data_IF_752028892508
#
_entry.id   IF_752028892508
#
_cell.length_a   1.000
_cell.length_b   1.000
_cell.length_c   1.000
_cell.angle_alpha   90.00
_cell.angle_beta   90.00
_cell.angle_gamma   90.00
#
_symmetry.space_group_name_H-M   'P 1'
#
loop_
_entity.id
_entity.type
_entity.pdbx_description
1 polymer ?
#
# COMPACT_ATOMS: atom_id res chain seq x y z
N UNK A 1 9.23 27.32 -43.27
CA UNK A 1 8.71 27.92 -41.95
C UNK A 1 8.84 27.32 -40.63
N UNK A 2 10.11 27.67 -39.74
CA UNK A 2 10.49 26.85 -38.83
C UNK A 2 9.46 27.14 -37.83
N UNK A 3 9.07 26.51 -36.63
CA UNK A 3 8.49 26.55 -35.89
C UNK A 3 9.25 26.94 -34.39
N UNK A 4 10.05 28.28 -34.40
CA UNK A 4 10.90 28.06 -33.18
C UNK A 4 10.20 27.94 -31.61
N UNK A 5 10.46 26.35 -31.10
CA UNK A 5 9.85 26.56 -29.47
C UNK A 5 11.25 26.91 -28.82
N UNK A 6 10.71 28.00 -27.73
CA UNK A 6 11.60 28.91 -26.95
C UNK A 6 11.81 27.48 -25.69
N UNK A 7 13.22 26.67 -25.96
CA UNK A 7 13.45 26.19 -24.56
C UNK A 7 13.26 27.24 -23.21
N UNK A 8 12.44 27.11 -22.64
CA UNK A 8 12.34 27.06 -21.25
C UNK A 8 12.93 26.28 -20.49
N UNK A 9 14.51 27.26 -20.17
CA UNK A 9 15.30 26.68 -18.63
C UNK A 9 14.65 26.55 -17.68
N UNK A 10 14.07 25.35 -17.38
CA UNK A 10 13.24 25.23 -16.02
C UNK A 10 14.28 25.73 -14.79
N UNK A 11 13.92 26.73 -14.18
CA UNK A 11 14.58 27.07 -13.04
C UNK A 11 15.37 26.33 -11.74
N UNK A 12 16.59 26.07 -11.59
CA UNK A 12 16.38 25.41 -10.49
C UNK A 12 16.00 25.09 -9.21
N UNK A 13 15.76 26.24 -9.35
CA UNK A 13 14.91 26.62 -8.14
C UNK A 13 13.26 25.58 -7.84
N UNK A 14 12.75 25.90 -9.70
CA UNK A 14 11.43 25.23 -9.21
C UNK A 14 12.00 23.66 -9.44
N UNK A 15 12.97 23.43 -9.91
CA UNK A 15 12.92 21.92 -10.06
C UNK A 15 13.48 20.95 -7.82
N UNK A 16 13.99 22.13 -7.46
CA UNK A 16 14.48 21.64 -6.37
C UNK A 16 12.74 22.04 -5.20
N UNK A 17 12.16 22.67 -5.66
CA UNK A 17 10.44 22.39 -4.89
C UNK A 17 9.58 21.82 -5.31
N UNK A 18 9.49 21.33 -6.67
CA UNK A 18 9.36 20.68 -7.46
C UNK A 18 9.47 18.95 -6.53
N UNK A 19 10.50 18.83 -6.59
CA UNK A 19 11.35 17.34 -5.96
C UNK A 19 11.04 17.57 -4.80
N UNK A 20 11.32 18.53 -3.99
CA UNK A 20 10.60 18.68 -2.21
C UNK A 20 9.36 18.41 -2.25
N UNK A 21 8.25 19.22 -2.97
CA UNK A 21 6.99 19.00 -2.94
C UNK A 21 6.51 17.29 -3.28
N UNK A 22 7.25 16.92 -4.35
CA UNK A 22 6.98 15.18 -4.43
C UNK A 22 7.11 14.50 -3.41
N UNK A 23 8.42 14.94 -2.70
CA UNK A 23 8.70 14.07 -1.60
C UNK A 23 7.83 14.19 0.36
N UNK A 24 7.47 15.37 -0.21
CA UNK A 24 6.46 15.26 1.18
C UNK A 24 5.19 15.17 0.59
N UNK A 25 4.62 15.03 -0.79
CA UNK A 25 3.70 13.82 -1.06
C UNK A 25 3.94 12.59 -0.51
N UNK A 26 5.06 12.00 -1.11
CA UNK A 26 5.49 10.65 -0.66
C UNK A 26 5.17 10.14 1.08
N UNK A 27 5.44 10.99 2.01
CA UNK A 27 5.98 10.90 3.68
C UNK A 27 4.13 11.12 4.00
N UNK A 28 2.93 11.49 3.22
CA UNK A 28 2.43 11.21 3.68
C UNK A 28 1.71 10.68 3.15
N UNK A 29 1.80 9.56 2.57
CA UNK A 29 0.83 8.67 1.68
C UNK A 29 1.44 7.13 2.28
N UNK A 30 0.79 6.15 2.11
CA UNK A 30 1.00 4.33 2.51
C UNK A 30 0.04 4.20 1.39
N UNK A 31 0.23 2.74 1.21
CA UNK A 31 -0.73 2.39 0.29
C UNK A 31 -0.68 0.85 1.13
N UNK A 32 -2.24 -0.31 1.47
CA UNK A 32 -2.29 -1.16 1.96
C UNK A 32 -3.36 -1.94 0.75
N UNK A 33 -3.10 -3.16 1.20
CA UNK A 33 -4.35 -4.03 0.85
C UNK A 33 -4.88 -5.25 2.15
N UNK A 34 -6.26 -5.10 1.97
CA UNK A 34 -6.67 -6.13 3.06
C UNK A 34 -6.49 -7.40 2.04
N UNK A 35 -6.16 -8.34 2.64
CA UNK A 35 -5.82 -10.18 2.18
C UNK A 35 -7.19 -10.96 2.16
N UNK A 36 -6.89 -11.94 1.33
CA UNK A 36 -8.31 -12.70 1.07
C UNK A 36 -8.64 -13.26 2.71
N UNK A 37 -8.04 -13.90 4.12
CA UNK A 37 -8.27 -13.92 4.79
C UNK A 37 -9.22 -13.35 5.52
N UNK A 38 -8.44 -11.65 5.26
CA UNK A 38 -9.49 -10.65 6.05
C UNK A 38 -10.90 -10.26 5.46
N UNK A 39 -10.79 -10.63 4.48
CA UNK A 39 -12.06 -10.64 3.55
C UNK A 39 -13.37 -11.86 3.94
N UNK A 40 -11.84 -13.30 4.20
CA UNK A 40 -12.96 -14.34 3.78
C UNK A 40 -13.59 -14.32 5.26
N UNK A 41 -12.90 -13.96 6.67
CA UNK A 41 -13.73 -13.96 7.57
C UNK A 41 -14.71 -12.98 7.85
N UNK A 42 -14.77 -12.01 7.53
CA UNK A 42 -15.80 -10.82 7.43
C UNK A 42 -15.56 -9.64 8.01
N UNK A 43 -13.85 -9.65 8.54
CA UNK A 43 -13.53 -8.61 9.08
C UNK A 43 -13.15 -7.41 8.26
N UNK A 44 -13.10 -7.24 7.11
CA UNK A 44 -12.36 -6.29 6.21
C UNK A 44 -13.32 -4.57 6.80
N UNK A 45 -14.83 -4.77 7.02
CA UNK A 45 -15.18 -3.03 7.58
C UNK A 45 -14.64 -2.78 8.99
N UNK A 46 -14.37 -3.51 9.62
CA UNK A 46 -13.92 -3.82 11.19
C UNK A 46 -12.45 -2.90 10.79
N UNK A 47 -11.63 -3.55 9.82
CA UNK A 47 -10.29 -2.71 9.71
C UNK A 47 -10.29 -1.86 9.05
N UNK A 48 -11.11 -1.40 8.24
CA UNK A 48 -11.59 0.42 7.66
C UNK A 48 -11.46 1.01 8.42
N UNK A 49 -13.00 0.49 9.23
CA UNK A 49 -13.13 1.36 10.55
C UNK A 49 -11.80 1.70 11.70
N UNK A 50 -10.93 0.46 11.91
CA UNK A 50 -10.02 1.05 12.66
C UNK A 50 -8.92 1.61 11.83
N UNK A 51 -8.31 1.60 10.67
CA UNK A 51 -7.91 2.63 9.95
C UNK A 51 -8.02 4.09 9.98
N UNK A 52 -9.71 4.47 9.65
CA UNK A 52 -10.36 5.74 9.46
C UNK A 52 -10.01 6.47 11.34
N UNK A 53 -10.34 5.24 12.43
CA UNK A 53 -10.68 6.00 13.66
C UNK A 53 -9.43 6.53 14.20
N UNK A 54 -7.88 5.71 13.64
CA UNK A 54 -6.61 6.31 13.85
C UNK A 54 -6.01 7.97 12.61
N UNK A 55 -7.37 8.29 12.60
CA UNK A 55 -6.63 9.70 11.40
C UNK A 55 -6.41 9.02 9.91
N UNK A 56 -6.00 7.94 9.24
CA UNK A 56 -6.66 8.38 8.23
C UNK A 56 -7.09 8.65 7.10
N UNK A 57 -7.02 9.32 6.12
CA UNK A 57 -7.77 9.30 5.19
C UNK A 57 -7.68 8.53 3.60
N UNK A 58 -8.65 7.86 3.35
CA UNK A 58 -8.84 7.31 1.93
C UNK A 58 -8.50 8.01 0.78
N UNK A 59 -7.51 7.73 0.17
CA UNK A 59 -7.51 8.62 -1.18
C UNK A 59 -7.93 7.74 -2.31
N UNK A 60 -7.75 6.56 -2.44
CA UNK A 60 -8.06 5.47 -3.34
C UNK A 60 -8.42 4.64 -2.84
N UNK A 61 -9.22 3.47 -3.09
CA UNK A 61 -9.70 2.20 -2.49
C UNK A 61 -10.67 1.63 -4.07
N UNK A 62 -10.11 0.20 -3.60
CA UNK A 62 -11.13 -0.61 -4.94
C UNK A 62 -10.78 -2.00 -4.33
N UNK A 63 -12.22 -2.59 -4.70
CA UNK A 63 -12.42 -4.35 -4.64
C UNK A 63 -11.84 -4.71 -6.02
N UNK A 64 -10.97 -6.11 -5.95
CA UNK A 64 -10.35 -6.45 -7.33
C UNK A 64 -10.13 -7.93 -6.67
N UNK A 65 -9.43 -8.77 -7.55
CA UNK A 65 -8.87 -9.96 -7.91
C UNK A 65 -7.49 -9.99 -9.02
N UNK A 66 -6.40 -10.42 -7.93
CA UNK A 66 -5.03 -10.53 -8.53
C UNK A 66 -5.14 -11.58 -9.38
N UNK A 67 -4.68 -11.26 -10.22
CA UNK A 67 -4.58 -12.83 -11.40
C UNK A 67 -2.92 -13.07 -10.98
N UNK A 68 -2.60 -14.13 -11.29
CA UNK A 68 -1.22 -14.70 -11.02
C UNK A 68 -0.37 -14.02 -11.29
N UNK A 69 -0.08 -13.30 -12.32
CA UNK A 69 0.88 -12.49 -12.87
C UNK A 69 0.86 -10.79 -12.24
N UNK A 70 -0.26 -10.53 -12.10
CA UNK A 70 -0.11 -9.76 -11.12
C UNK A 70 0.39 -9.91 -9.66
N UNK A 71 0.04 -10.90 -8.93
CA UNK A 71 0.58 -11.25 -7.43
C UNK A 71 2.29 -11.57 -8.00
N UNK A 72 2.78 -12.16 -8.56
CA UNK A 72 4.18 -12.29 -9.08
C UNK A 72 4.71 -11.07 -9.32
N UNK A 73 4.29 -10.18 -9.90
CA UNK A 73 5.10 -9.07 -9.92
C UNK A 73 4.98 -8.16 -9.06
N UNK A 74 3.80 -7.51 -8.16
CA UNK A 74 3.71 -7.18 -7.00
C UNK A 74 4.70 -7.72 -5.87
N UNK A 75 4.88 -8.91 -5.46
CA UNK A 75 5.72 -9.56 -4.77
C UNK A 75 6.94 -10.09 -5.65
N UNK A 76 7.71 -9.47 -6.92
CA UNK A 76 8.84 -10.05 -6.64
C UNK A 76 10.29 -9.63 -6.65
N UNK A 77 9.99 -8.70 -5.62
CA UNK A 77 11.21 -8.56 -4.35
C UNK A 77 11.28 -10.06 -3.35
N UNK A 78 10.22 -11.04 -3.34
CA UNK A 78 10.10 -12.18 -2.75
C UNK A 78 10.38 -13.26 -3.50
N UNK A 79 10.95 -13.15 -4.88
CA UNK A 79 10.67 -14.25 -5.73
C UNK A 79 11.99 -15.71 -5.14
N UNK A 80 13.12 -14.92 -4.53
CA UNK A 80 14.25 -16.31 -4.47
C UNK A 80 13.61 -16.90 -2.86
N UNK A 81 12.72 -16.20 -2.37
CA UNK A 81 11.94 -17.04 -0.75
C UNK A 81 11.40 -18.22 -1.28
N UNK A 82 11.64 -19.05 -0.21
CA UNK A 82 10.66 -20.32 -0.47
C UNK A 82 9.74 -20.13 0.04
N UNK A 83 8.96 -19.42 0.62
CA UNK A 83 7.69 -19.26 0.57
C UNK A 83 6.65 -18.08 -0.79
N UNK A 84 7.59 -17.63 -1.75
CA UNK A 84 6.99 -17.04 -2.75
C UNK A 84 6.02 -17.86 -3.31
N UNK A 85 5.65 -19.06 -3.37
CA UNK A 85 4.30 -19.63 -4.46
C UNK A 85 3.43 -19.83 -3.61
N UNK A 86 3.66 -20.11 -2.44
CA UNK A 86 2.49 -20.22 -1.72
C UNK A 86 1.59 -18.78 -1.21
N UNK A 87 2.92 -17.53 -0.94
CA UNK A 87 2.55 -15.87 -1.39
C UNK A 87 1.46 -15.94 -2.34
N UNK A 88 1.88 -16.37 -3.53
CA UNK A 88 1.60 -16.00 -4.69
C UNK A 88 0.35 -16.80 -4.79
N UNK A 89 -0.15 -17.33 -4.83
CA UNK A 89 -1.01 -18.98 -4.04
C UNK A 89 -2.03 -18.44 -3.40
N UNK A 90 -2.16 -18.16 -2.19
CA UNK A 90 -2.96 -17.24 -1.33
C UNK A 90 -2.91 -15.72 -1.83
N UNK A 91 -2.03 -15.26 -2.15
CA UNK A 91 -2.64 -13.69 -2.64
C UNK A 91 -3.58 -13.82 -4.12
N UNK A 92 -3.94 -14.47 -4.55
CA UNK A 92 -4.73 -15.39 -5.73
C UNK A 92 -6.13 -15.89 -5.52
N UNK A 93 -6.03 -16.63 -3.98
CA UNK A 93 -7.43 -17.31 -3.30
C UNK A 93 -8.62 -16.33 -3.70
N UNK A 94 -8.99 -15.25 -3.40
CA UNK A 94 -10.18 -14.60 -3.14
C UNK A 94 -9.62 -13.17 -3.20
N UNK A 95 -10.73 -12.19 -3.19
CA UNK A 95 -10.48 -10.63 -3.37
C UNK A 95 -10.06 -10.44 -2.63
N UNK A 96 -9.01 -9.10 -2.74
CA UNK A 96 -8.72 -7.93 -1.88
C UNK A 96 -9.48 -6.77 -1.99
N UNK A 97 -8.95 -5.75 -0.87
CA UNK A 97 -9.31 -4.38 -1.42
C UNK A 97 -7.86 -3.80 -0.80
N UNK A 98 -7.54 -3.01 -1.96
CA UNK A 98 -6.59 -2.04 -2.35
C UNK A 98 -6.72 -0.88 -2.02
N UNK A 99 -6.01 0.12 -1.23
CA UNK A 99 -6.35 1.51 -1.07
C UNK A 99 -4.79 2.45 -0.89
N UNK A 100 -5.16 3.52 -1.09
CA UNK A 100 -4.01 4.03 -0.66
C UNK A 100 -4.88 5.47 0.45
N UNK A 101 -3.86 5.42 1.44
CA UNK A 101 -4.13 6.23 2.45
C UNK A 101 -3.09 7.67 2.88
N UNK A 102 -3.95 8.44 3.45
CA UNK A 102 -3.21 9.63 3.79
C UNK A 102 -3.40 9.79 5.13
N UNK A 103 -2.30 10.07 6.05
CA UNK A 103 -1.95 10.88 7.01
C UNK A 103 -0.48 11.53 7.45
N UNK A 104 -0.07 12.66 7.70
CA UNK A 104 1.38 13.25 8.10
C UNK A 104 1.95 11.42 8.87
N UNK A 105 3.03 10.90 8.05
CA UNK A 105 4.13 10.07 8.77
C UNK A 105 3.29 8.79 8.40
N UNK A 106 2.76 8.79 7.40
CA UNK A 106 1.20 7.95 6.89
C UNK A 106 2.45 6.16 7.29
N UNK A 107 3.28 6.16 6.31
CA UNK A 107 4.31 4.92 6.43
C UNK A 107 4.10 4.20 7.54
N UNK A 108 4.86 5.19 8.67
CA UNK A 108 5.12 4.57 10.10
C UNK A 108 4.42 4.88 10.61
N UNK A 109 3.01 5.74 10.92
CA UNK A 109 2.14 5.14 11.78
C UNK A 109 0.90 4.17 11.15
N UNK A 110 1.33 3.59 9.95
CA UNK A 110 0.64 2.48 9.35
C UNK A 110 0.88 1.45 10.14
N UNK A 111 2.69 1.09 9.65
CA UNK A 111 3.24 -0.40 10.27
C UNK A 111 3.36 -0.51 11.60
N UNK A 112 2.97 0.80 12.43
CA UNK A 112 2.76 0.74 13.38
C UNK A 112 1.18 0.47 14.25
N UNK A 113 0.25 1.04 13.52
CA UNK A 113 -0.89 0.18 13.38
C UNK A 113 -1.47 -1.27 13.02
N UNK A 114 -0.52 -1.38 12.27
CA UNK A 114 -0.94 -3.16 11.17
C UNK A 114 -0.08 -4.38 12.55
N UNK A 115 1.01 -3.94 12.91
CA UNK A 115 1.46 -4.37 13.92
C UNK A 115 2.51 -5.58 13.14
N UNK A 116 3.34 -6.08 13.93
CA UNK A 116 4.65 -7.33 13.25
C UNK A 116 3.82 -8.17 12.79
N UNK A 117 4.31 -8.84 11.36
CA UNK A 117 4.04 -9.54 10.53
C UNK A 117 3.40 -10.86 11.03
N UNK A 118 4.12 -11.01 12.22
CA UNK A 118 3.79 -11.98 12.85
C UNK A 118 2.50 -11.61 14.20
N UNK A 119 1.26 -12.36 13.89
CA UNK A 119 0.29 -11.81 15.11
C UNK A 119 0.72 -12.30 16.30
N UNK A 120 1.63 -13.42 16.76
CA UNK A 120 1.99 -14.18 17.89
C UNK A 120 2.65 -12.64 18.53
N UNK A 121 3.58 -11.70 17.74
CA UNK A 121 4.72 -10.86 17.79
C UNK A 121 4.17 -9.42 17.77
N UNK A 122 2.75 -9.42 17.60
CA UNK A 122 1.82 -8.13 17.05
C UNK A 122 1.51 -7.55 17.86
N UNK A 123 1.56 -6.47 18.59
CA UNK A 123 1.05 -5.54 20.17
C UNK A 123 -0.11 -5.68 20.09
N UNK A 124 -1.01 -5.51 21.72
CA UNK A 124 -2.65 -5.77 21.36
C UNK A 124 -3.03 -4.46 20.71
N UNK A 125 -3.76 -4.34 20.34
CA UNK A 125 -5.10 -3.58 19.41
C UNK A 125 -4.54 -3.16 17.94
N UNK A 126 -3.26 -3.98 17.69
CA UNK A 126 -3.14 -3.70 16.10
C UNK A 126 -4.00 -4.54 15.28
N UNK A 127 -3.76 -4.00 13.65
CA UNK A 127 -4.78 -4.98 13.00
C UNK A 127 -4.39 -6.99 12.72
N UNK A 128 -3.09 -6.41 12.84
CA UNK A 128 -2.48 -8.25 12.77
C UNK A 128 -3.18 -8.75 13.77
N UNK A 129 -2.81 -8.28 15.23
CA UNK A 129 -3.02 -8.93 16.78
C UNK A 129 -4.64 -9.49 16.77
N UNK A 130 -5.39 -8.33 16.00
CA UNK A 130 -6.80 -8.22 16.25
C UNK A 130 -7.61 -9.30 15.02
N UNK A 131 -6.76 -9.21 14.07
CA UNK A 131 -7.41 -10.47 12.72
C UNK A 131 -6.56 -11.38 11.94
N UNK A 132 -5.40 -11.32 12.35
CA UNK A 132 -4.41 -11.94 11.38
C UNK A 132 -4.94 -13.34 12.17
N UNK A 133 -4.43 -14.80 11.26
CA UNK A 133 -4.25 -16.12 11.41
C UNK A 133 -2.95 -17.03 12.11
N UNK A 134 -2.27 -16.38 11.54
CA UNK A 134 -0.69 -16.66 11.24
C UNK A 134 0.40 -15.58 10.40
N UNK A 135 1.21 -15.94 10.78
CA UNK A 135 2.34 -15.00 9.75
C UNK A 135 1.61 -15.30 8.09
N UNK A 136 1.81 -16.09 7.66
CA UNK A 136 0.99 -16.35 6.05
C UNK A 136 -0.38 -15.57 5.87
N UNK A 137 -0.94 -16.05 6.72
CA UNK A 137 -2.54 -15.06 6.98
C UNK A 137 -2.56 -13.95 7.84
N UNK A 138 -2.00 -13.26 7.43
CA UNK A 138 -1.74 -12.18 8.50
C UNK A 138 -2.81 -10.67 8.12
N UNK A 139 -3.80 -11.07 7.35
CA UNK A 139 -5.11 -9.95 7.06
C UNK A 139 -4.47 -9.13 6.36
N UNK A 140 -3.19 -8.15 6.25
CA UNK A 140 -3.05 -6.76 5.73
C UNK A 140 -1.73 -6.55 5.25
N UNK A 141 -1.34 -6.14 4.13
CA UNK A 141 -0.10 -5.68 3.86
C UNK A 141 -0.22 -4.36 4.30
N UNK A 142 1.06 -3.55 4.02
CA UNK A 142 1.46 -2.46 4.25
C UNK A 142 2.93 -2.16 3.84
N UNK A 143 2.85 -0.79 2.95
CA UNK A 143 4.48 -0.62 2.44
C UNK A 143 5.27 -0.03 3.72
N UNK A 144 6.54 -0.54 3.48
CA UNK A 144 7.76 -0.57 4.08
C UNK A 144 8.19 0.96 4.34
N UNK A 145 8.40 1.17 3.33
CA UNK A 145 9.09 2.56 2.72
C UNK A 145 8.22 3.17 1.96
N UNK A 146 8.65 4.81 1.90
CA UNK A 146 7.95 5.34 1.14
C UNK A 146 7.63 5.65 -0.24
N UNK A 147 9.13 5.24 -0.81
CA UNK A 147 9.47 4.79 -2.48
C UNK A 147 8.54 3.07 -2.47
N UNK A 148 8.42 2.26 -1.42
CA UNK A 148 7.53 0.86 -1.45
C UNK A 148 5.99 1.72 -1.91
N UNK A 149 5.49 2.59 -1.18
CA UNK A 149 4.05 3.21 -0.84
C UNK A 149 3.94 3.59 -2.84
N UNK A 150 4.65 4.39 -3.31
CA UNK A 150 4.74 5.23 -4.31
C UNK A 150 4.91 3.94 -5.68
N UNK A 151 5.63 3.45 -5.60
CA UNK A 151 5.62 1.58 -6.63
C UNK A 151 4.19 1.19 -6.27
N UNK A 152 3.97 0.66 -5.34
CA UNK A 152 2.39 0.08 -4.94
C UNK A 152 1.37 1.06 -5.21
N UNK A 153 1.07 1.66 -4.44
CA UNK A 153 -0.06 2.77 -4.93
C UNK A 153 0.07 3.00 -6.67
N UNK A 154 1.26 3.12 -7.77
CA UNK A 154 0.43 2.86 -9.27
C UNK A 154 0.55 2.17 -9.48
N UNK A 155 0.81 0.87 -8.89
CA UNK A 155 0.52 -0.65 -9.67
C UNK A 155 -0.50 -0.93 -9.32
N UNK A 156 -1.52 -0.05 -8.37
CA UNK A 156 -3.15 -0.53 -8.41
C UNK A 156 -3.66 0.65 -8.83
N UNK A 157 -3.73 1.80 -9.23
CA UNK A 157 -4.37 2.70 -9.27
C UNK A 157 -3.75 4.17 -10.36
N UNK A 158 -4.15 4.16 -11.46
CA UNK A 158 -4.00 5.20 -12.17
C UNK A 158 -3.98 6.76 -11.54
N UNK A 159 -3.57 7.72 -12.20
CA UNK A 159 -3.62 8.92 -11.38
C UNK A 159 -5.00 9.57 -11.06
N UNK A 160 -5.66 9.34 -12.36
CA UNK A 160 -7.13 9.75 -12.27
C UNK A 160 -8.18 8.94 -11.28
N UNK A 161 -7.68 7.87 -10.39
CA UNK A 161 -8.29 7.11 -9.42
C UNK A 161 -7.87 7.30 -8.11
N UNK A 162 -6.82 8.42 -8.07
CA UNK A 162 -6.21 9.11 -6.86
C UNK A 162 -6.81 10.31 -6.02
N UNK A 163 -7.58 10.96 -5.23
CA UNK A 163 -8.36 12.18 -4.93
C UNK A 163 -8.03 12.81 -3.75
#
# INVERSE_FOLDING_TARGET
MDIFFPSKKVSPYFLTIFVKKIIKMATNRTFTMLKPDALESGNAGKIIDLILSKGFHIKAMKFTVLTEAQAKEFYIEHVERPFYGELVEYMTSGPIIAAILEKDNAVADFRALIGATDPADAAEGTIRKLYAENKGRNAVHGSDADDSAAREGVFHFAANEIF
#
